data_IF_358736473055
#
_entry.id   IF_358736473055
#
_cell.length_a   1.000
_cell.length_b   1.000
_cell.length_c   1.000
_cell.angle_alpha   90.00
_cell.angle_beta   90.00
_cell.angle_gamma   90.00
#
_symmetry.space_group_name_H-M   'P 1'
#
loop_
_entity.id
_entity.type
_entity.pdbx_description
1 polymer ?
#
# COMPACT_ATOMS: atom_id res chain seq x y z
N UNK A 1 30.72 -7.10 -9.74
CA UNK A 1 29.43 -7.62 -9.96
C UNK A 1 28.22 -7.49 -9.58
N UNK A 2 26.89 -7.53 -10.25
CA UNK A 2 25.70 -7.32 -9.72
C UNK A 2 24.67 -8.55 -10.01
N UNK A 3 24.07 -8.67 -9.52
CA UNK A 3 22.69 -10.17 -9.55
C UNK A 3 21.36 -9.20 -9.23
N UNK A 4 20.03 -9.34 -10.20
CA UNK A 4 18.90 -9.05 -10.03
C UNK A 4 18.26 -9.48 -8.90
N UNK A 5 16.86 -9.07 -8.23
CA UNK A 5 16.41 -9.27 -7.09
C UNK A 5 15.79 -10.90 -7.54
N UNK A 6 15.55 -11.24 -8.49
CA UNK A 6 14.58 -12.09 -9.37
C UNK A 6 15.89 -13.81 -9.88
N UNK A 7 16.88 -13.63 -9.72
CA UNK A 7 18.22 -14.36 -9.99
C UNK A 7 18.45 -14.93 -8.70
N UNK A 8 18.84 -13.51 -7.88
CA UNK A 8 18.90 -13.73 -6.58
C UNK A 8 18.23 -14.95 -5.67
N UNK A 9 16.79 -14.64 -5.60
CA UNK A 9 16.09 -15.56 -5.00
C UNK A 9 15.67 -16.93 -5.80
N UNK A 10 16.15 -17.26 -7.03
CA UNK A 10 15.76 -18.20 -7.75
C UNK A 10 17.11 -19.58 -8.02
N UNK A 11 18.07 -18.40 -6.61
CA UNK A 11 18.94 -19.53 -5.97
C UNK A 11 19.31 -20.35 -4.77
N UNK A 12 17.70 -20.23 -4.25
CA UNK A 12 17.16 -20.52 -3.02
C UNK A 12 15.97 -21.97 -3.61
N UNK A 13 16.98 -23.69 -3.07
CA UNK A 13 15.62 -24.46 -3.73
C UNK A 13 14.46 -24.76 -2.92
N UNK A 14 14.23 -23.90 -1.99
CA UNK A 14 12.89 -24.10 -1.28
C UNK A 14 12.92 -22.29 -0.67
N UNK A 15 11.58 -21.92 -1.88
CA UNK A 15 11.14 -20.58 -1.95
C UNK A 15 9.83 -20.54 -1.51
N UNK A 16 9.24 -19.60 -0.63
CA UNK A 16 8.10 -19.10 -0.40
C UNK A 16 7.56 -17.37 0.29
N UNK A 17 6.82 -17.05 -0.28
CA UNK A 17 6.21 -15.54 0.21
C UNK A 17 4.86 -15.26 0.26
N UNK A 18 4.46 -14.26 1.02
CA UNK A 18 2.94 -13.58 1.45
C UNK A 18 3.09 -12.25 0.77
N UNK A 19 2.31 -11.96 -0.16
CA UNK A 19 1.83 -10.47 -0.63
C UNK A 19 0.35 -10.20 -0.58
N UNK A 20 -0.34 -9.33 -0.21
CA UNK A 20 -1.61 -8.94 -1.12
C UNK A 20 -2.06 -8.80 -2.48
N UNK A 21 -1.45 -8.69 -2.67
CA UNK A 21 -1.27 -7.98 -4.64
C UNK A 21 -0.60 -9.46 -5.61
N UNK A 22 -0.22 -10.61 -4.99
CA UNK A 22 -0.06 -11.54 -5.97
C UNK A 22 -0.66 -12.49 -7.05
N UNK A 23 -2.16 -12.05 -6.88
CA UNK A 23 -3.31 -12.92 -7.57
C UNK A 23 -3.36 -12.29 -8.74
N UNK A 24 -3.17 -11.04 -9.02
CA UNK A 24 -2.99 -10.30 -10.14
C UNK A 24 -1.74 -10.83 -11.47
N UNK A 25 -0.95 -11.54 -10.52
CA UNK A 25 0.55 -11.48 -10.78
C UNK A 25 1.10 -13.28 -10.80
N UNK A 26 -0.10 -14.21 -11.01
CA UNK A 26 0.20 -15.85 -10.34
C UNK A 26 1.35 -16.09 -11.87
N UNK A 27 1.15 -15.45 -13.08
CA UNK A 27 1.35 -16.16 -13.84
C UNK A 27 2.77 -15.57 -14.09
N UNK A 28 2.99 -14.39 -13.70
CA UNK A 28 4.67 -14.02 -13.52
C UNK A 28 5.31 -14.94 -12.47
N UNK A 29 4.82 -14.97 -11.21
CA UNK A 29 5.55 -15.85 -10.28
C UNK A 29 5.63 -17.60 -10.63
N UNK A 30 4.59 -18.04 -11.64
CA UNK A 30 4.79 -19.03 -12.11
C UNK A 30 6.02 -18.79 -12.65
N UNK A 31 6.15 -18.23 -14.07
CA UNK A 31 6.96 -18.25 -14.53
C UNK A 31 8.82 -17.91 -14.31
N UNK A 32 8.93 -17.10 -13.58
CA UNK A 32 10.03 -16.72 -12.81
C UNK A 32 10.57 -17.54 -11.97
N UNK A 33 9.75 -17.54 -10.80
CA UNK A 33 9.83 -18.97 -9.45
C UNK A 33 9.32 -20.00 -9.64
N UNK A 34 8.24 -20.76 -10.30
CA UNK A 34 7.80 -21.73 -10.68
C UNK A 34 7.31 -21.91 -9.01
N UNK A 35 6.79 -20.75 -8.83
CA UNK A 35 5.78 -20.44 -7.76
C UNK A 35 4.19 -20.68 -8.18
N UNK A 36 3.31 -21.47 -7.20
CA UNK A 36 1.56 -20.92 -7.73
C UNK A 36 1.29 -20.33 -6.05
N UNK A 37 0.42 -19.37 -6.95
CA UNK A 37 -0.25 -18.20 -6.24
C UNK A 37 -1.48 -19.22 -5.13
N UNK A 38 -2.14 -18.94 -4.26
CA UNK A 38 -2.87 -19.38 -3.52
C UNK A 38 -3.30 -18.14 -2.86
N UNK A 39 -4.90 -17.84 -3.18
CA UNK A 39 -5.55 -17.26 -2.17
C UNK A 39 -5.82 -17.24 -0.99
N UNK A 40 -5.59 -16.79 -0.29
CA UNK A 40 -5.94 -17.39 1.34
C UNK A 40 -7.08 -16.38 1.41
N UNK A 41 -8.60 -16.81 2.01
CA UNK A 41 -9.91 -15.63 2.19
C UNK A 41 -9.31 -15.34 3.26
N UNK A 42 -10.38 -13.67 3.86
CA UNK A 42 -9.99 -13.14 4.92
C UNK A 42 -10.61 -13.77 6.35
N UNK A 43 -10.21 -13.84 7.41
CA UNK A 43 -11.26 -13.91 8.59
C UNK A 43 -12.32 -13.81 8.52
N UNK A 44 -12.30 -12.42 8.47
CA UNK A 44 -13.89 -11.75 8.39
C UNK A 44 -13.65 -10.64 7.35
N UNK A 45 -15.24 -10.65 7.10
CA UNK A 45 -15.70 -9.45 5.82
C UNK A 45 -14.83 -8.53 6.10
N UNK A 46 -14.32 -7.44 4.90
CA UNK A 46 -14.05 -6.26 4.23
C UNK A 46 -15.21 -5.51 4.55
N UNK A 47 -14.65 -4.63 5.61
CA UNK A 47 -15.71 -3.41 6.05
C UNK A 47 -14.77 -1.90 5.57
N UNK A 48 -13.95 -2.13 4.96
CA UNK A 48 -13.66 -0.74 4.76
C UNK A 48 -14.37 -0.57 3.44
N UNK A 49 -14.56 1.16 3.57
CA UNK A 49 -15.20 1.72 2.86
C UNK A 49 -13.75 2.95 2.06
N UNK A 50 -13.84 2.50 0.60
CA UNK A 50 -12.88 3.66 -0.13
C UNK A 50 -14.10 4.59 -0.56
N UNK A 51 -13.44 6.16 -0.50
CA UNK A 51 -13.72 7.18 -1.10
C UNK A 51 -13.42 7.72 -1.96
N UNK A 52 -13.98 8.13 -2.99
CA UNK A 52 -13.76 8.87 -4.06
C UNK A 52 -12.29 9.82 -3.44
N UNK A 53 -11.59 10.15 -4.82
CA UNK A 53 -10.65 11.35 -4.89
C UNK A 53 -11.33 12.77 -4.51
N UNK A 54 -10.68 13.44 -3.57
CA UNK A 54 -11.15 14.50 -3.86
C UNK A 54 -9.60 15.98 -4.64
N UNK A 55 -10.47 16.68 -5.67
CA UNK A 55 -9.39 17.09 -6.53
C UNK A 55 -9.16 18.63 -6.03
N UNK A 56 -8.58 19.15 -6.23
CA UNK A 56 -8.11 20.43 -5.38
C UNK A 56 -7.38 21.55 -6.35
N UNK A 57 -7.58 23.02 -6.44
CA UNK A 57 -7.28 23.99 -7.44
C UNK A 57 -5.70 24.08 -6.72
N UNK A 58 -5.54 23.65 -5.97
CA UNK A 58 -4.23 24.62 -5.39
C UNK A 58 -3.63 23.41 -4.46
N UNK A 59 -2.42 23.43 -4.29
CA UNK A 59 -1.37 22.51 -3.42
C UNK A 59 -2.00 23.02 -1.60
N UNK A 60 -2.43 24.62 -1.93
CA UNK A 60 -2.48 25.39 -0.26
C UNK A 60 -3.78 24.78 0.50
N UNK A 61 -4.84 24.63 -0.80
CA UNK A 61 -5.97 24.43 -0.73
C UNK A 61 -6.38 22.82 0.05
N UNK A 62 -5.57 22.13 -0.58
CA UNK A 62 -5.22 20.41 -0.53
C UNK A 62 -5.11 20.28 0.74
N UNK A 63 -3.68 21.01 1.51
CA UNK A 63 -3.34 20.83 2.82
C UNK A 63 -4.57 21.70 3.78
N UNK A 64 -5.15 22.60 3.66
CA UNK A 64 -6.19 23.07 4.32
C UNK A 64 -7.46 22.15 4.91
N UNK A 65 -7.48 21.35 3.55
CA UNK A 65 -8.81 20.06 3.50
C UNK A 65 -8.25 19.37 4.37
N UNK A 66 -7.56 18.96 4.54
CA UNK A 66 -6.39 17.29 4.53
C UNK A 66 -6.37 17.47 6.64
N UNK A 67 -5.48 18.70 6.98
CA UNK A 67 -5.92 19.32 7.83
C UNK A 67 -7.41 19.25 9.17
N UNK A 68 -7.89 19.64 8.05
CA UNK A 68 -9.21 19.69 8.87
C UNK A 68 -10.08 18.56 9.04
N UNK A 69 -10.19 17.70 8.15
CA UNK A 69 -9.88 16.27 7.92
C UNK A 69 -9.49 15.41 9.12
N UNK A 70 -8.46 15.21 9.39
CA UNK A 70 -7.67 15.09 10.45
C UNK A 70 -7.93 15.19 11.78
N UNK A 71 -8.24 16.79 11.54
CA UNK A 71 -8.88 17.35 13.35
C UNK A 71 -10.61 17.00 13.36
N UNK A 72 -11.28 17.14 12.58
CA UNK A 72 -12.75 16.29 12.74
C UNK A 72 -12.72 15.34 13.40
N UNK A 73 -11.75 13.71 12.40
CA UNK A 73 -11.34 12.18 12.74
C UNK A 73 -10.79 12.76 14.06
N UNK A 74 -9.78 13.38 14.66
CA UNK A 74 -9.41 13.41 15.82
C UNK A 74 -10.17 13.55 17.41
N UNK A 75 -10.84 14.87 16.89
CA UNK A 75 -11.94 14.85 17.85
C UNK A 75 -13.05 14.19 18.17
N UNK A 76 -13.57 13.11 16.99
CA UNK A 76 -14.25 11.93 17.48
C UNK A 76 -13.54 10.62 17.93
N UNK A 77 -12.37 10.62 17.87
CA UNK A 77 -11.07 9.54 18.80
C UNK A 77 -10.94 8.50 17.63
N UNK A 78 -11.11 9.06 16.54
CA UNK A 78 -10.68 8.20 15.22
C UNK A 78 -9.39 8.09 14.92
N UNK A 79 -8.36 7.16 14.94
CA UNK A 79 -7.07 6.99 14.70
C UNK A 79 -7.12 7.32 13.33
N UNK A 80 -6.21 8.24 12.76
CA UNK A 80 -5.70 8.36 11.40
C UNK A 80 -4.62 8.24 10.78
N UNK A 81 -4.25 7.27 9.46
CA UNK A 81 -3.11 7.44 9.12
C UNK A 81 -2.72 8.42 7.91
N UNK A 82 -1.78 9.11 7.87
CA UNK A 82 -1.43 10.03 6.86
C UNK A 82 -0.43 9.29 5.65
N UNK A 83 -0.42 9.05 4.49
CA UNK A 83 0.13 8.93 3.40
C UNK A 83 0.89 9.93 3.03
N UNK A 84 2.14 10.01 2.61
CA UNK A 84 2.59 11.28 1.69
C UNK A 84 3.83 11.08 1.14
N UNK A 85 3.80 11.52 -0.15
CA UNK A 85 4.97 11.12 -1.32
C UNK A 85 6.10 11.50 -0.64
N UNK A 86 6.89 12.33 0.02
CA UNK A 86 8.19 12.65 0.39
C UNK A 86 8.34 12.76 1.68
N UNK A 87 9.29 13.16 2.39
CA UNK A 87 9.82 13.78 4.15
C UNK A 87 9.63 14.77 3.94
N UNK A 88 9.64 15.85 2.50
CA UNK A 88 9.31 17.52 2.95
C UNK A 88 7.63 17.48 3.13
N UNK A 89 6.92 16.78 2.49
CA UNK A 89 5.26 16.47 2.53
C UNK A 89 4.84 16.42 3.92
N UNK A 90 5.64 15.54 4.24
CA UNK A 90 5.84 15.12 6.22
C UNK A 90 5.61 16.11 6.97
N UNK A 91 6.83 16.90 6.81
CA UNK A 91 7.18 17.70 7.67
C UNK A 91 6.14 19.06 7.52
N UNK A 92 5.66 19.15 6.57
CA UNK A 92 4.62 20.20 6.59
C UNK A 92 3.24 19.72 6.96
N UNK A 93 2.87 18.91 6.64
CA UNK A 93 1.40 18.44 7.63
C UNK A 93 1.74 17.87 9.19
N UNK A 94 3.08 17.98 9.56
CA UNK A 94 3.18 17.04 11.11
C UNK A 94 3.39 18.71 12.06
#
# INVERSE_FOLDING_TARGET
>A
ATISLQNYFRMYQSLSGMTGTAATEADEFKEIYDLDVVVVPTNKPVIRRDHPDLVYKTTRAKYSAIIRDIQERHQEGQPVLVGTKSIDQNQILS
#
